data_IF_941497336519
#
_entry.id   IF_941497336519
#
_cell.length_a   1.000
_cell.length_b   1.000
_cell.length_c   1.000
_cell.angle_alpha   90.00
_cell.angle_beta   90.00
_cell.angle_gamma   90.00
#
_symmetry.space_group_name_H-M   'P 1'
#
loop_
_entity.id
_entity.type
_entity.pdbx_description
1 polymer ?
#
# COMPACT_ATOMS: atom_id res chain seq x y z
N UNK A 1 -40.42 -18.46 -11.86
CA UNK A 1 -39.83 -17.74 -10.84
C UNK A 1 -39.79 -16.46 -11.47
N UNK A 2 -41.09 -15.61 -11.06
CA UNK A 2 -41.80 -15.23 -9.65
C UNK A 2 -40.76 -14.79 -8.92
N UNK A 3 -40.52 -13.68 -8.71
CA UNK A 3 -40.82 -12.56 -7.43
C UNK A 3 -41.44 -11.55 -7.97
N UNK A 4 -42.40 -11.32 -7.63
CA UNK A 4 -43.54 -9.60 -8.17
C UNK A 4 -43.11 -9.23 -6.27
N UNK A 5 -43.02 -7.65 -6.31
CA UNK A 5 -43.70 -7.03 -5.29
C UNK A 5 -44.12 -5.61 -6.54
N UNK A 6 -45.25 -5.60 -6.43
CA UNK A 6 -45.44 -4.82 -7.57
C UNK A 6 -46.04 -3.08 -6.29
N UNK A 7 -45.91 -1.94 -6.69
CA UNK A 7 -46.24 -0.97 -6.11
C UNK A 7 -46.52 -0.36 -7.44
N UNK A 8 -48.02 -0.20 -7.52
CA UNK A 8 -48.73 0.71 -8.29
C UNK A 8 -49.42 1.51 -7.40
N UNK A 9 -49.29 2.93 -7.73
CA UNK A 9 -50.13 4.31 -6.95
C UNK A 9 -50.01 4.94 -8.50
N UNK A 10 -51.15 5.10 -9.10
CA UNK A 10 -51.50 5.58 -10.13
C UNK A 10 -52.40 6.79 -9.34
N UNK A 11 -51.83 8.66 -9.41
CA UNK A 11 -52.28 9.53 -8.50
C UNK A 11 -52.00 9.95 -10.21
N UNK A 12 -53.37 10.76 -11.18
CA UNK A 12 -53.84 11.77 -11.58
C UNK A 12 -52.99 12.93 -11.54
N UNK A 13 -52.71 13.65 -12.78
CA UNK A 13 -52.10 15.13 -12.17
C UNK A 13 -52.10 16.21 -11.32
N UNK A 14 -51.48 16.64 -10.75
CA UNK A 14 -51.66 17.97 -10.08
C UNK A 14 -50.53 18.64 -9.85
N UNK A 15 -50.52 20.00 -10.67
CA UNK A 15 -48.79 20.85 -11.00
C UNK A 15 -47.93 20.44 -9.72
N UNK A 16 -46.57 20.12 -10.73
CA UNK A 16 -45.02 19.42 -10.35
C UNK A 16 -44.89 21.15 -9.53
N UNK A 17 -44.82 21.71 -8.37
CA UNK A 17 -44.54 23.12 -7.39
C UNK A 17 -42.89 22.65 -7.54
N UNK A 18 -42.10 23.14 -8.13
CA UNK A 18 -40.29 22.97 -8.77
C UNK A 18 -40.27 23.37 -7.64
N UNK A 19 -39.88 23.21 -6.17
CA UNK A 19 -38.85 23.17 -5.33
C UNK A 19 -38.52 22.09 -4.25
N UNK A 20 -38.59 20.63 -4.53
CA UNK A 20 -38.17 19.59 -3.94
C UNK A 20 -37.08 18.70 -4.44
N UNK A 21 -36.34 19.21 -5.47
CA UNK A 21 -35.38 18.55 -6.28
C UNK A 21 -34.30 18.88 -5.60
N UNK A 22 -33.91 20.32 -5.22
CA UNK A 22 -32.78 20.74 -4.50
C UNK A 22 -31.81 19.74 -3.27
N UNK A 23 -32.86 20.21 -1.93
CA UNK A 23 -32.39 19.35 -0.77
C UNK A 23 -32.25 17.82 -0.77
N UNK A 24 -32.88 17.17 -1.89
CA UNK A 24 -32.63 15.72 -1.98
C UNK A 24 -31.21 15.14 -3.11
N UNK A 25 -30.95 16.22 -3.50
CA UNK A 25 -29.63 16.36 -4.90
C UNK A 25 -28.34 16.52 -3.37
N UNK A 26 -28.56 18.09 -2.91
CA UNK A 26 -27.34 18.06 -2.11
C UNK A 26 -27.33 16.87 -0.75
N UNK A 27 -28.58 16.26 -0.38
CA UNK A 27 -28.05 15.06 0.74
C UNK A 27 -27.38 14.07 0.14
N UNK A 28 -27.82 13.33 -1.13
CA UNK A 28 -26.96 12.54 -1.91
C UNK A 28 -25.49 13.08 -2.62
N UNK A 29 -24.80 14.41 -2.84
CA UNK A 29 -24.03 14.87 -2.75
C UNK A 29 -22.97 15.01 -1.43
N UNK A 30 -23.92 15.42 -0.26
CA UNK A 30 -23.32 15.39 0.99
C UNK A 30 -22.96 14.34 1.64
N UNK A 31 -24.06 13.19 1.47
CA UNK A 31 -23.77 11.83 2.17
C UNK A 31 -22.46 11.22 1.21
N UNK A 32 -22.87 11.08 -0.27
CA UNK A 32 -21.49 10.73 -1.27
C UNK A 32 -19.88 11.44 -0.69
N UNK A 33 -20.35 12.70 -0.28
CA UNK A 33 -19.09 13.98 0.25
C UNK A 33 -18.83 13.44 1.33
N UNK A 34 -19.47 13.17 2.41
CA UNK A 34 -18.77 12.10 3.33
C UNK A 34 -18.25 11.00 3.34
N UNK A 35 -18.87 9.88 2.89
CA UNK A 35 -18.42 8.52 2.11
C UNK A 35 -16.92 9.18 1.69
N UNK A 36 -16.93 10.10 0.69
CA UNK A 36 -15.95 10.38 0.13
C UNK A 36 -14.77 10.65 0.95
N UNK A 37 -15.08 11.28 2.12
CA UNK A 37 -14.20 11.88 3.45
C UNK A 37 -13.07 10.84 4.32
N UNK A 38 -12.86 9.75 4.04
CA UNK A 38 -12.85 8.54 4.69
C UNK A 38 -11.42 8.13 3.85
N UNK A 39 -10.33 9.05 3.76
CA UNK A 39 -9.13 8.32 2.75
C UNK A 39 -8.16 7.24 3.30
N UNK A 40 -8.64 6.28 2.87
CA UNK A 40 -8.32 4.93 3.57
C UNK A 40 -6.59 5.11 3.64
N UNK A 41 -6.02 4.60 4.41
CA UNK A 41 -4.76 4.04 4.30
C UNK A 41 -4.19 2.96 4.78
N UNK A 42 -3.16 2.76 3.56
CA UNK A 42 -2.75 1.60 3.04
C UNK A 42 -1.47 0.95 3.86
N UNK A 43 -1.45 -0.41 4.08
CA UNK A 43 0.31 -0.86 4.02
C UNK A 43 0.63 -1.80 3.07
N UNK A 44 1.76 -1.63 2.17
CA UNK A 44 2.33 -2.86 1.19
C UNK A 44 3.41 -3.85 1.80
N UNK A 45 2.89 -5.02 2.59
CA UNK A 45 4.00 -5.79 2.88
C UNK A 45 4.45 -6.73 2.58
N UNK A 46 5.95 -6.69 2.63
CA UNK A 46 6.86 -7.96 1.89
C UNK A 46 7.75 -8.50 2.87
N UNK A 47 8.58 -9.33 2.34
CA UNK A 47 10.01 -9.48 3.35
C UNK A 47 11.16 -8.49 3.46
N UNK A 48 11.49 -7.90 2.38
CA UNK A 48 12.76 -7.16 2.53
C UNK A 48 12.55 -5.59 2.19
N UNK A 49 11.25 -5.75 1.63
CA UNK A 49 10.77 -4.19 1.39
C UNK A 49 11.78 -3.57 0.65
N UNK A 50 11.93 -4.29 -0.44
CA UNK A 50 12.95 -3.89 -2.09
C UNK A 50 12.15 -3.81 -2.98
N UNK A 51 11.38 -4.93 -3.37
CA UNK A 51 10.57 -4.93 -4.56
C UNK A 51 9.23 -4.91 -4.22
N UNK A 52 8.66 -6.12 -4.51
CA UNK A 52 6.84 -5.92 -4.90
C UNK A 52 6.36 -5.02 -3.79
N UNK A 53 6.81 -4.62 -2.49
CA UNK A 53 6.05 -3.48 -1.51
C UNK A 53 6.47 -2.05 -2.16
N UNK A 54 7.53 -1.90 -2.36
CA UNK A 54 7.88 -0.72 -2.71
C UNK A 54 7.60 -0.51 -3.98
N UNK A 55 7.28 -1.11 -5.20
CA UNK A 55 7.17 -1.25 -6.29
C UNK A 55 5.34 -0.78 -6.50
N UNK A 56 4.71 -1.57 -5.09
CA UNK A 56 3.36 -1.22 -5.26
C UNK A 56 2.95 0.18 -4.35
N UNK A 57 4.26 0.54 -3.09
CA UNK A 57 3.98 1.81 -2.81
C UNK A 57 4.29 2.96 -4.15
N UNK A 58 5.26 3.07 -4.72
CA UNK A 58 5.74 3.87 -5.57
C UNK A 58 4.38 4.01 -7.12
N UNK A 59 3.46 3.05 -6.70
CA UNK A 59 2.38 2.85 -7.70
C UNK A 59 1.60 4.12 -6.92
N UNK A 60 1.03 3.51 -6.05
CA UNK A 60 0.03 4.17 -5.34
C UNK A 60 0.15 5.68 -4.90
N UNK A 61 1.57 5.94 -4.32
CA UNK A 61 1.77 7.21 -4.17
C UNK A 61 1.70 8.03 -4.93
N UNK A 62 1.81 7.70 -6.54
CA UNK A 62 1.34 8.46 -7.59
C UNK A 62 0.53 8.75 -8.02
N UNK A 63 -0.50 8.03 -7.81
CA UNK A 63 -1.92 8.02 -7.78
C UNK A 63 -2.57 8.67 -6.72
N UNK A 64 -2.01 9.06 -5.67
CA UNK A 64 -2.37 9.96 -4.77
C UNK A 64 -2.89 9.21 -3.52
N UNK A 65 -2.52 7.78 -2.83
CA UNK A 65 -3.07 7.33 -1.88
C UNK A 65 -2.04 7.50 -0.49
N UNK A 66 -2.72 7.11 0.55
CA UNK A 66 -2.16 7.49 1.81
C UNK A 66 -1.94 5.78 1.74
N UNK A 67 -0.06 5.29 1.52
CA UNK A 67 0.08 4.25 1.59
C UNK A 67 1.77 4.57 2.31
N UNK A 68 1.81 3.60 2.93
CA UNK A 68 3.39 3.03 3.47
C UNK A 68 3.96 1.83 3.28
N UNK A 69 4.55 0.91 3.04
CA UNK A 69 5.78 -0.17 2.89
C UNK A 69 6.27 -0.41 3.80
N UNK A 70 6.37 -1.74 3.94
CA UNK A 70 7.73 -2.66 5.09
C UNK A 70 7.92 -3.78 4.71
N UNK A 71 8.71 -4.13 5.82
CA UNK A 71 9.70 -6.07 5.31
C UNK A 71 9.50 -6.51 6.80
N UNK A 72 8.90 -8.14 6.58
CA UNK A 72 8.65 -8.67 8.26
C UNK A 72 9.99 -9.49 8.06
N UNK A 73 10.70 -9.78 7.34
CA UNK A 73 12.40 -10.48 7.24
C UNK A 73 12.71 -9.75 8.87
N UNK A 74 13.98 -10.78 9.61
CA UNK A 74 14.96 -10.04 9.91
C UNK A 74 15.79 -9.43 9.80
N UNK A 75 15.99 -9.64 8.22
CA UNK A 75 17.26 -8.52 7.74
C UNK A 75 16.66 -8.59 5.83
N UNK A 76 16.97 -7.15 5.55
CA UNK A 76 17.28 -7.10 4.28
C UNK A 76 17.82 -7.64 3.51
N UNK A 77 17.46 -9.08 2.61
CA UNK A 77 18.26 -9.42 1.66
C UNK A 77 18.25 -9.18 -0.11
N UNK A 78 19.13 -8.50 -0.75
CA UNK A 78 19.06 -9.05 -1.88
C UNK A 78 20.12 -9.77 -2.80
N UNK A 79 19.58 -10.07 -4.23
CA UNK A 79 21.05 -11.15 -4.80
C UNK A 79 21.88 -10.69 -4.54
N UNK A 80 23.22 -11.60 -4.59
CA UNK A 80 24.50 -11.11 -5.27
C UNK A 80 24.85 -11.96 -5.82
N UNK A 81 26.20 -12.41 -5.77
CA UNK A 81 27.25 -12.86 -7.00
C UNK A 81 26.74 -14.24 -7.44
N UNK A 82 26.02 -15.31 -6.44
CA UNK A 82 25.50 -16.36 -5.84
C UNK A 82 24.46 -16.58 -5.29
N UNK A 83 23.41 -17.69 -5.30
CA UNK A 83 22.94 -18.21 -4.69
C UNK A 83 23.35 -18.28 -2.85
N UNK A 84 24.47 -18.30 -2.67
CA UNK A 84 24.71 -18.49 -1.32
C UNK A 84 25.48 -17.55 -0.60
N UNK A 85 25.50 -16.03 -1.27
CA UNK A 85 26.14 -14.94 -1.32
C UNK A 85 25.47 -13.55 -1.25
N UNK A 86 24.22 -13.95 -0.62
CA UNK A 86 23.23 -12.40 -0.48
C UNK A 86 23.82 -11.45 -0.25
N UNK A 87 23.56 -10.13 -0.75
CA UNK A 87 23.83 -9.30 0.14
C UNK A 87 22.58 -8.52 1.34
N UNK A 88 23.21 -8.83 2.74
CA UNK A 88 22.66 -8.62 3.55
C UNK A 88 22.96 -6.91 4.37
N UNK A 89 21.69 -6.54 4.64
CA UNK A 89 21.52 -5.26 5.30
C UNK A 89 20.45 -5.21 6.87
N UNK A 90 20.82 -4.25 7.74
CA UNK A 90 19.81 -4.29 8.80
C UNK A 90 18.92 -3.42 8.05
N UNK A 91 17.59 -3.55 8.72
CA UNK A 91 16.73 -2.19 8.61
C UNK A 91 16.46 -0.90 9.17
N UNK A 92 16.12 0.04 8.54
CA UNK A 92 17.14 1.35 8.85
C UNK A 92 18.18 1.57 8.07
N UNK A 93 19.20 0.67 7.48
CA UNK A 93 20.00 1.22 6.26
C UNK A 93 19.67 1.77 5.15
N UNK A 94 19.96 3.30 5.12
CA UNK A 94 19.09 4.02 3.60
C UNK A 94 19.58 3.31 2.35
N UNK A 95 18.37 3.10 1.93
CA UNK A 95 18.78 2.69 0.14
C UNK A 95 19.84 3.55 -0.44
N UNK A 96 19.89 4.27 -0.58
CA UNK A 96 21.37 5.15 -1.01
C UNK A 96 22.73 4.60 -0.11
N UNK A 97 22.96 4.23 0.63
CA UNK A 97 23.77 3.50 1.37
C UNK A 97 24.22 2.03 -0.09
N UNK A 98 22.95 1.43 0.26
CA UNK A 98 23.05 0.12 -0.67
C UNK A 98 23.51 0.02 -1.59
N UNK A 99 23.05 0.99 -2.33
CA UNK A 99 22.86 1.72 -3.39
C UNK A 99 24.62 2.00 -3.98
N UNK A 100 25.47 2.87 -3.12
CA UNK A 100 26.36 3.10 -3.23
C UNK A 100 27.25 1.75 -2.71
N UNK A 101 27.16 1.11 -2.26
CA UNK A 101 27.88 -0.57 -1.85
C UNK A 101 28.11 -1.15 -2.86
N UNK A 102 26.67 -1.95 -3.15
CA UNK A 102 26.81 -2.02 -4.32
C UNK A 102 27.20 -1.71 -6.19
N UNK A 103 27.21 -0.77 -6.04
CA UNK A 103 27.75 0.09 -7.12
C UNK A 103 29.22 -0.15 -7.08
N UNK A 104 29.69 -0.10 -5.92
CA UNK A 104 31.41 0.10 -5.63
C UNK A 104 31.50 -1.45 -5.33
N UNK A 105 30.70 -2.58 -5.28
CA UNK A 105 31.46 -3.78 -5.22
C UNK A 105 31.09 -4.37 -6.81
N UNK A 106 29.90 -4.21 -7.53
CA UNK A 106 29.94 -4.90 -9.09
C UNK A 106 28.92 -4.04 -9.68
N UNK A 107 29.32 -3.42 -9.93
CA UNK A 107 28.10 -2.07 -11.07
C UNK A 107 27.73 -2.80 -12.12
N UNK A 108 28.37 -4.05 -12.68
CA UNK A 108 27.69 -3.99 -14.00
C UNK A 108 27.19 -5.27 -13.88
N UNK A 109 26.93 -6.29 -12.37
CA UNK A 109 26.25 -6.96 -12.02
C UNK A 109 25.14 -6.71 -11.49
N UNK A 110 25.13 -5.83 -10.40
CA UNK A 110 24.04 -5.15 -9.84
C UNK A 110 23.12 -4.12 -11.13
N UNK A 111 23.30 -3.89 -12.20
CA UNK A 111 23.52 -2.95 -13.17
C UNK A 111 22.02 -3.92 -14.06
N UNK A 112 22.96 -5.26 -14.33
CA UNK A 112 22.14 -6.06 -15.22
C UNK A 112 20.76 -7.19 -14.79
N UNK A 113 21.16 -7.21 -13.47
CA UNK A 113 20.53 -7.61 -12.21
C UNK A 113 18.99 -7.16 -12.08
N UNK A 114 19.40 -5.87 -12.33
CA UNK A 114 17.88 -4.86 -12.24
C UNK A 114 18.12 -3.89 -10.79
N UNK A 115 19.07 -4.48 -9.61
CA UNK A 115 19.04 -4.08 -8.16
C UNK A 115 19.45 -2.34 -8.20
N UNK A 116 20.51 -2.20 -8.99
CA UNK A 116 20.73 -1.04 -9.29
C UNK A 116 19.48 0.35 -9.58
N UNK A 117 18.55 0.38 -10.85
CA UNK A 117 17.34 0.47 -11.33
C UNK A 117 16.52 0.55 -10.25
N UNK A 118 16.37 -0.41 -9.44
CA UNK A 118 15.34 -0.97 -8.41
C UNK A 118 15.54 0.07 -6.87
N UNK A 119 17.13 -0.05 -6.33
CA UNK A 119 18.10 1.09 -5.38
C UNK A 119 17.17 2.55 -5.56
N UNK A 120 17.22 2.49 -7.31
CA UNK A 120 17.12 4.25 -7.57
C UNK A 120 15.56 4.48 -7.18
N UNK A 121 14.81 3.60 -7.92
CA UNK A 121 13.41 3.87 -7.31
C UNK A 121 13.03 3.46 -6.32
N UNK A 122 13.81 2.88 -5.18
CA UNK A 122 13.27 2.74 -4.00
C UNK A 122 13.81 4.14 -3.27
N UNK A 123 14.90 5.18 -3.54
CA UNK A 123 14.96 6.29 -2.98
C UNK A 123 14.49 7.16 -2.99
N UNK A 124 13.88 7.16 -4.45
CA UNK A 124 12.64 8.38 -4.45
C UNK A 124 11.22 8.33 -3.83
N UNK A 125 11.01 6.96 -3.55
CA UNK A 125 10.21 6.73 -2.20
C UNK A 125 10.29 7.30 -1.16
N UNK A 126 11.18 6.40 -0.39
CA UNK A 126 11.38 6.83 0.83
C UNK A 126 12.90 6.38 1.47
N UNK A 127 13.50 7.12 2.33
CA UNK A 127 14.82 7.02 3.09
C UNK A 127 15.40 5.21 2.96
N UNK A 128 14.81 4.67 3.92
CA UNK A 128 14.98 3.21 4.39
C UNK A 128 13.71 2.02 4.41
N UNK A 129 14.07 1.15 4.12
CA UNK A 129 13.34 -0.22 4.31
C UNK A 129 12.93 -0.36 5.89
N UNK A 130 11.60 -0.27 6.30
CA UNK A 130 11.15 -0.12 6.85
C UNK A 130 10.60 -1.65 7.60
N UNK A 131 10.65 -2.37 9.12
CA UNK A 131 10.71 -3.71 9.44
C UNK A 131 8.71 -3.69 9.66
N UNK A 132 7.68 -4.34 9.92
CA UNK A 132 6.46 -4.47 10.05
C UNK A 132 6.34 -4.42 11.20
N UNK A 133 7.08 -5.18 11.99
CA UNK A 133 7.07 -5.30 13.56
C UNK A 133 7.42 -3.98 14.41
N UNK A 134 8.22 -3.21 13.70
CA UNK A 134 8.56 -1.48 14.50
C UNK A 134 7.83 -0.28 13.63
N UNK A 135 6.63 -0.88 13.23
CA UNK A 135 5.65 0.42 12.67
C UNK A 135 4.59 0.94 13.32
N UNK A 136 4.59 0.60 14.75
CA UNK A 136 3.93 1.40 15.87
C UNK A 136 3.88 2.92 15.82
N UNK A 137 4.76 3.79 15.60
CA UNK A 137 5.18 4.93 15.26
C UNK A 137 4.27 5.14 13.89
N UNK A 138 4.54 4.83 12.78
CA UNK A 138 3.23 5.03 11.85
C UNK A 138 1.83 4.98 12.28
N UNK A 139 1.20 4.33 13.31
CA UNK A 139 -0.12 4.55 13.13
C UNK A 139 -0.77 3.28 12.23
N UNK A 140 -2.44 3.45 12.83
CA UNK A 140 -2.89 2.30 12.20
C UNK A 140 -3.15 2.26 10.41
N UNK A 141 -3.42 1.20 9.95
CA UNK A 141 -4.21 1.05 8.57
C UNK A 141 -5.05 0.34 8.47
N UNK A 142 -5.96 0.73 7.48
CA UNK A 142 -7.24 0.48 7.22
C UNK A 142 -7.04 -1.04 6.04
N UNK A 143 -5.85 -0.95 5.40
CA UNK A 143 -5.94 -1.93 4.68
C UNK A 143 -4.44 -2.40 4.31
N UNK A 144 -4.07 -3.92 4.52
CA UNK A 144 -2.61 -4.09 4.59
C UNK A 144 -2.43 -5.24 3.57
N UNK A 145 -1.68 -5.04 2.29
CA UNK A 145 -1.53 -5.92 1.69
C UNK A 145 -0.25 -6.82 1.73
N UNK A 146 -0.22 -7.88 1.50
CA UNK A 146 1.18 -8.52 2.00
C UNK A 146 1.04 -9.40 0.54
N UNK A 147 2.54 -9.57 0.24
CA UNK A 147 2.77 -9.91 -1.15
C UNK A 147 3.09 -11.87 -1.15
N UNK A 148 3.19 -12.52 0.12
CA UNK A 148 3.04 -14.20 0.09
C UNK A 148 2.71 -14.39 1.20
N UNK A 149 2.06 -15.53 1.15
CA UNK A 149 1.57 -16.42 2.41
C UNK A 149 2.06 -16.27 3.51
N UNK A 150 3.75 -16.55 3.50
CA UNK A 150 4.62 -16.44 4.62
C UNK A 150 4.45 -14.78 5.69
N UNK A 151 4.47 -13.86 4.54
CA UNK A 151 4.37 -12.46 5.21
C UNK A 151 2.80 -12.31 5.92
N UNK A 152 1.63 -12.71 5.17
CA UNK A 152 0.55 -12.89 5.75
C UNK A 152 0.37 -13.52 6.99
N UNK A 153 1.19 -14.47 7.32
CA UNK A 153 1.11 -15.17 8.81
C UNK A 153 1.93 -14.01 9.83
N UNK A 154 3.23 -13.18 9.17
CA UNK A 154 4.28 -12.63 10.06
C UNK A 154 3.18 -11.55 10.37
N UNK A 155 2.44 -11.48 9.80
CA UNK A 155 2.15 -9.70 9.84
C UNK A 155 1.13 -9.93 11.06
N UNK A 156 0.25 -10.81 10.54
CA UNK A 156 -1.10 -11.35 12.04
C UNK A 156 -0.16 -11.53 13.23
N UNK A 157 1.23 -12.42 12.96
CA UNK A 157 1.48 -12.89 14.49
C UNK A 157 2.34 -11.26 15.07
N UNK A 158 2.71 -10.04 14.48
CA UNK A 158 3.40 -9.33 14.69
C UNK A 158 2.06 -7.96 14.81
N UNK A 159 1.16 -8.34 14.84
CA UNK A 159 -0.43 -7.37 15.07
C UNK A 159 -0.25 -7.22 16.49
N UNK A 160 -0.01 -6.01 17.69
CA UNK A 160 0.28 -5.96 18.80
C UNK A 160 -1.70 -5.59 18.59
N UNK A 161 -2.49 -6.04 18.22
CA UNK A 161 -3.99 -6.04 18.40
C UNK A 161 -4.62 -7.48 19.65
N UNK A 162 -3.68 -8.21 20.12
CA UNK A 162 -3.99 -9.29 20.48
C UNK A 162 -3.36 -9.68 21.96
N UNK A 163 -3.34 -8.02 22.47
CA UNK A 163 -3.64 -8.93 24.30
C UNK A 163 -4.87 -7.43 24.44
#
# INVERSE_FOLDING_TARGET
>A
MYFKSHYSAATSGVHKNFREDLLFRDLHRGIGKIISTMKLRYAMVCSSNQNRSMEAHSLLKREGFDVSSYGTGQHVKLPGPSLREPNVYDFGTPYKHMFDDLRRKDPELYKRNGILPMLKRNISVKSAPQRWQENAADGSFDVVFTFEEKVFDMVLEGSPNEE
#
